data_IF_924912816728
#
_entry.id   IF_924912816728
#
_cell.length_a   1.000
_cell.length_b   1.000
_cell.length_c   1.000
_cell.angle_alpha   90.00
_cell.angle_beta   90.00
_cell.angle_gamma   90.00
#
_symmetry.space_group_name_H-M   'P 1'
#
loop_
_entity.id
_entity.type
_entity.pdbx_description
1 polymer ?
#
# COMPACT_ATOMS: atom_id res chain seq x y z
N UNK A 1 -18.53 2.09 -11.99
CA UNK A 1 -17.17 3.32 -11.02
C UNK A 1 -16.24 1.99 -10.50
N UNK A 2 -15.05 2.16 -11.00
CA UNK A 2 -14.17 1.17 -10.05
C UNK A 2 -14.10 1.50 -8.48
N UNK A 3 -13.84 -0.08 -8.19
CA UNK A 3 -13.47 0.04 -6.50
C UNK A 3 -11.67 0.31 -6.68
N UNK A 4 -11.95 0.93 -5.35
CA UNK A 4 -10.41 0.91 -4.60
C UNK A 4 -9.50 -0.38 -5.03
N UNK A 5 -10.12 -1.56 -4.92
CA UNK A 5 -9.72 -2.98 -4.94
C UNK A 5 -9.36 -2.97 -6.33
N UNK A 6 -10.54 -2.91 -7.32
CA UNK A 6 -9.79 -3.23 -8.36
C UNK A 6 -8.55 -2.09 -9.33
N UNK A 7 -8.65 -0.51 -9.02
CA UNK A 7 -7.61 0.52 -8.83
C UNK A 7 -6.20 -0.39 -8.44
N UNK A 8 -6.21 -0.67 -7.28
CA UNK A 8 -4.85 -1.23 -6.66
C UNK A 8 -4.56 -2.75 -7.39
N UNK A 9 -5.41 -3.62 -8.06
CA UNK A 9 -5.40 -4.61 -8.52
C UNK A 9 -4.21 -4.22 -9.88
N UNK A 10 -5.02 -3.19 -10.41
CA UNK A 10 -4.69 -2.60 -11.86
C UNK A 10 -3.09 -1.88 -11.70
N UNK A 11 -2.58 -1.47 -10.30
CA UNK A 11 -1.45 -1.57 -9.98
C UNK A 11 -0.44 -2.68 -10.08
N UNK A 12 -1.35 -3.69 -9.84
CA UNK A 12 -0.51 -4.45 -9.40
C UNK A 12 0.20 -5.03 -8.22
N UNK A 13 -1.00 -4.89 -7.51
CA UNK A 13 -1.39 -5.48 -5.83
C UNK A 13 -1.93 -6.03 -5.87
N UNK A 14 -1.66 -7.33 -4.87
CA UNK A 14 -2.93 -8.25 -4.57
C UNK A 14 -3.58 -8.55 -3.50
N UNK A 15 -4.29 -8.72 -3.67
CA UNK A 15 -5.37 -8.44 -2.55
C UNK A 15 -5.27 -9.27 -0.94
N UNK A 16 -4.97 -8.96 0.16
CA UNK A 16 -4.74 -9.48 1.07
C UNK A 16 -6.36 -9.74 2.05
N UNK A 17 -6.25 -9.61 3.49
CA UNK A 17 -7.31 -10.07 4.22
C UNK A 17 -8.46 -9.06 4.03
N UNK A 18 -9.70 -9.50 4.04
CA UNK A 18 -10.71 -8.84 4.05
C UNK A 18 -10.80 -7.52 3.14
N UNK A 19 -9.76 -7.32 2.22
CA UNK A 19 -10.00 -6.34 0.98
C UNK A 19 -9.76 -5.13 1.56
N UNK A 20 -8.96 -5.01 2.86
CA UNK A 20 -8.63 -3.92 3.48
C UNK A 20 -6.75 -3.60 3.15
N UNK A 21 -6.15 -4.85 3.06
CA UNK A 21 -4.69 -4.84 2.81
C UNK A 21 -4.28 -5.23 1.39
N UNK A 22 -3.00 -4.57 0.32
CA UNK A 22 -2.84 -4.50 -0.84
C UNK A 22 -1.62 -4.64 -0.29
N UNK A 23 -0.88 -5.95 -1.03
CA UNK A 23 0.39 -6.17 -0.96
C UNK A 23 0.98 -5.74 -2.21
N UNK A 24 2.11 -5.54 -2.66
CA UNK A 24 3.04 -5.40 -3.76
C UNK A 24 4.66 -5.65 -3.92
N UNK A 25 4.97 -7.07 -4.14
CA UNK A 25 6.42 -7.34 -3.81
C UNK A 25 7.00 -6.31 -4.75
N UNK A 26 8.62 -5.85 -4.70
CA UNK A 26 9.45 -5.37 -5.57
C UNK A 26 10.39 -6.29 -5.56
N UNK A 27 10.59 -7.10 -4.20
CA UNK A 27 12.09 -8.09 -3.95
C UNK A 27 11.44 -8.89 -3.23
N UNK A 28 12.39 -10.38 -3.63
CA UNK A 28 12.14 -11.59 -2.35
C UNK A 28 11.95 -10.84 -0.66
N UNK A 29 12.48 -9.69 -0.48
CA UNK A 29 12.76 -9.13 1.28
C UNK A 29 11.87 -7.50 0.94
N UNK A 30 11.27 -7.32 0.02
CA UNK A 30 10.49 -5.73 -0.43
C UNK A 30 9.14 -5.68 -0.64
N UNK A 31 8.24 -4.93 0.22
CA UNK A 31 7.38 -5.15 -0.19
C UNK A 31 6.11 -3.90 -0.11
N UNK A 32 5.67 -3.50 -0.86
CA UNK A 32 4.44 -2.23 -0.60
C UNK A 32 3.61 -2.67 -0.31
N UNK A 33 3.21 -1.76 0.87
CA UNK A 33 1.78 -2.45 1.64
C UNK A 33 1.07 -1.22 1.72
N UNK A 34 -0.08 -1.32 1.24
CA UNK A 34 -1.74 -0.53 1.57
C UNK A 34 -2.42 -1.26 2.51
N UNK A 35 -3.17 -0.54 3.95
CA UNK A 35 -3.66 -1.19 4.96
C UNK A 35 -5.08 0.12 5.32
N UNK A 36 -6.17 -0.42 5.32
CA UNK A 36 -7.30 0.37 5.53
C UNK A 36 -7.59 -0.12 6.78
N UNK A 37 -8.39 1.04 7.50
CA UNK A 37 -8.97 0.73 8.60
C UNK A 37 -10.28 1.51 8.83
N UNK A 38 -11.43 1.40 9.28
CA UNK A 38 -11.92 2.12 10.26
C UNK A 38 -12.21 2.98 11.28
N UNK A 39 -12.04 4.21 11.08
CA UNK A 39 -11.02 5.31 12.05
C UNK A 39 -12.67 6.46 12.46
N UNK A 40 -12.98 6.02 13.73
CA UNK A 40 -13.86 7.25 13.97
C UNK A 40 -13.56 8.57 13.67
N UNK A 41 -15.10 9.30 13.24
CA UNK A 41 -14.78 10.78 13.06
C UNK A 41 -14.13 10.80 11.51
N UNK A 42 -14.65 9.89 10.46
CA UNK A 42 -14.49 9.48 9.46
C UNK A 42 -15.74 8.73 8.89
N UNK A 43 -16.13 9.51 7.51
CA UNK A 43 -17.24 8.44 7.08
C UNK A 43 -16.74 7.24 5.61
N UNK A 44 -15.30 7.66 6.03
CA UNK A 44 -14.70 6.06 4.71
C UNK A 44 -13.32 5.75 5.31
N UNK A 45 -13.29 4.53 4.69
CA UNK A 45 -11.95 4.72 5.53
C UNK A 45 -10.46 5.04 5.31
N UNK A 46 -9.62 5.05 6.19
CA UNK A 46 -8.60 5.72 6.38
C UNK A 46 -7.28 4.83 5.44
N UNK A 47 -6.35 4.95 4.97
CA UNK A 47 -5.58 3.91 4.80
C UNK A 47 -3.76 4.46 4.95
N UNK A 48 -2.52 3.43 5.05
CA UNK A 48 -1.50 4.11 5.15
C UNK A 48 -1.03 3.18 4.27
N UNK A 49 0.06 3.94 3.62
CA UNK A 49 0.71 3.71 2.66
C UNK A 49 2.44 3.43 3.18
N UNK A 50 3.04 2.38 3.13
CA UNK A 50 4.64 2.24 3.66
C UNK A 50 5.25 0.57 2.65
N UNK A 51 6.48 0.85 2.54
CA UNK A 51 7.33 0.11 2.74
C UNK A 51 8.24 -0.89 3.57
N UNK A 52 7.73 -2.15 3.11
CA UNK A 52 8.30 -3.27 4.39
C UNK A 52 9.76 -3.83 3.79
N UNK A 53 10.40 -3.89 4.75
CA UNK A 53 11.87 -4.59 4.21
C UNK A 53 12.09 -5.85 5.28
N UNK A 54 12.00 -7.13 4.93
CA UNK A 54 12.12 -7.94 5.70
C UNK A 54 13.30 -8.68 5.70
N UNK A 55 14.21 -8.96 6.95
CA UNK A 55 15.44 -9.20 7.18
C UNK A 55 15.26 -10.79 8.32
N UNK A 56 15.19 -11.92 7.18
CA UNK A 56 14.82 -13.12 7.59
C UNK A 56 16.37 -13.80 8.31
N UNK A 57 17.59 -12.93 7.99
CA UNK A 57 18.55 -13.55 8.44
C UNK A 57 18.61 -13.18 10.56
N UNK A 58 18.06 -12.16 10.40
CA UNK A 58 18.00 -11.28 11.88
C UNK A 58 16.34 -11.20 12.88
N UNK A 59 15.57 -11.33 11.93
CA UNK A 59 14.22 -11.67 11.94
C UNK A 59 13.78 -9.97 12.30
N UNK A 60 14.31 -9.29 11.83
CA UNK A 60 14.11 -8.12 11.89
C UNK A 60 13.02 -7.63 10.78
N UNK A 61 12.17 -6.99 10.87
CA UNK A 61 11.85 -5.95 9.87
C UNK A 61 11.41 -4.62 10.25
N UNK A 62 11.78 -3.63 8.99
CA UNK A 62 12.06 -2.49 8.59
C UNK A 62 10.70 -1.83 8.14
N UNK A 63 10.13 -1.17 8.51
CA UNK A 63 8.74 -0.01 7.86
C UNK A 63 9.29 1.55 7.79
N UNK A 64 8.71 2.08 6.27
CA UNK A 64 8.96 2.91 5.82
C UNK A 64 7.82 3.59 5.82
N UNK A 65 7.20 4.34 6.33
CA UNK A 65 5.94 4.64 5.96
C UNK A 65 6.15 6.41 5.04
N UNK A 66 5.42 5.70 3.81
CA UNK A 66 5.29 7.05 3.10
C UNK A 66 3.73 8.17 3.01
N UNK A 67 2.56 7.61 3.76
CA UNK A 67 1.23 8.22 3.63
C UNK A 67 0.44 7.49 5.08
N UNK A 68 -0.49 8.15 6.07
CA UNK A 68 -0.39 7.97 7.05
C UNK A 68 -2.34 8.55 7.09
N UNK A 69 -3.16 7.91 7.76
CA UNK A 69 -4.52 8.16 7.66
C UNK A 69 -5.10 9.09 6.40
N UNK A 70 -4.58 8.25 5.34
CA UNK A 70 -5.35 9.21 4.05
C UNK A 70 -6.75 8.61 3.55
N UNK A 71 -7.27 9.55 3.06
CA UNK A 71 -8.58 9.35 1.99
C UNK A 71 -8.55 8.38 1.15
N UNK A 72 -9.39 7.21 0.93
CA UNK A 72 -9.27 6.43 -0.87
C UNK A 72 -8.75 6.71 -1.63
N UNK A 73 -9.15 8.21 -2.17
CA UNK A 73 -8.69 9.32 -3.00
C UNK A 73 -6.65 9.75 -3.25
N UNK A 74 -6.52 9.89 -2.01
CA UNK A 74 -5.31 10.34 -1.59
C UNK A 74 -4.44 9.11 -1.72
N UNK A 75 -4.98 7.86 -0.36
CA UNK A 75 -3.70 7.03 -0.72
C UNK A 75 -3.49 6.40 -2.47
N UNK A 76 -5.18 6.66 -3.23
CA UNK A 76 -4.32 6.18 -4.44
C UNK A 76 -3.58 6.90 -5.55
N UNK A 77 -3.76 8.14 -5.62
CA UNK A 77 -3.23 8.85 -6.10
C UNK A 77 -1.49 9.09 -5.38
N UNK A 78 -1.29 8.91 -4.20
CA UNK A 78 0.41 8.57 -3.26
C UNK A 78 0.58 7.32 -4.22
N UNK A 79 -0.06 6.84 -4.36
CA UNK A 79 0.78 4.77 -4.72
C UNK A 79 0.98 4.98 -5.83
N UNK A 80 -0.24 5.64 -6.73
CA UNK A 80 0.09 5.70 -8.43
C UNK A 80 1.46 6.55 -8.94
N UNK A 81 1.24 8.01 -8.06
CA UNK A 81 2.83 8.28 -8.29
C UNK A 81 4.06 7.73 -8.09
N UNK A 82 3.72 7.17 -6.90
CA UNK A 82 5.43 6.53 -6.54
C UNK A 82 5.57 5.26 -7.47
N UNK A 83 4.47 4.50 -7.92
CA UNK A 83 4.83 3.53 -9.09
C UNK A 83 5.00 4.09 -10.29
N UNK A 84 4.47 4.82 -10.55
CA UNK A 84 5.34 5.56 -11.86
C UNK A 84 6.77 5.69 -11.86
N UNK A 85 6.96 6.49 -10.81
CA UNK A 85 8.38 6.79 -10.34
C UNK A 85 9.01 5.73 -10.45
N UNK A 86 8.74 4.35 -9.91
CA UNK A 86 9.78 3.52 -10.11
C UNK A 86 9.96 2.47 -11.08
N UNK A 87 8.72 2.51 -11.88
CA UNK A 87 8.78 1.98 -13.33
C UNK A 87 9.89 3.28 -14.27
N UNK A 88 9.65 4.40 -13.87
CA UNK A 88 10.91 4.91 -14.84
C UNK A 88 11.90 5.29 -14.47
N UNK A 89 12.16 4.98 -13.01
CA UNK A 89 13.88 4.50 -12.59
C UNK A 89 14.16 3.19 -12.75
N UNK A 90 13.37 2.17 -13.54
CA UNK A 90 14.04 0.86 -13.97
C UNK A 90 14.26 0.94 -15.07
#
# INVERSE_FOLDING_TARGET
MRTITERFADLGFQVGISSQVFVKDLSRNTTLVVEGERKKGYATYRYMFYKMVDYPKTQQKYEKVYLENASPSRVLQHVTSFIYWLEKER
#
